data_IF_455553816085
#
_entry.id   IF_455553816085
#
_cell.length_a   1.000
_cell.length_b   1.000
_cell.length_c   1.000
_cell.angle_alpha   90.00
_cell.angle_beta   90.00
_cell.angle_gamma   90.00
#
_symmetry.space_group_name_H-M   'P 1'
#
loop_
_entity.id
_entity.type
_entity.pdbx_description
1 polymer ?
#
# COMPACT_ATOMS: atom_id res chain seq x y z
N UNK A 1 -31.94 -12.12 8.28
CA UNK A 1 -31.88 -10.56 7.22
C UNK A 1 -32.77 -10.59 5.95
N UNK A 2 -33.66 -9.49 5.88
CA UNK A 2 -34.15 -9.14 4.44
C UNK A 2 -32.89 -8.88 3.58
N UNK A 3 -32.94 -9.86 2.21
CA UNK A 3 -32.34 -9.33 0.74
C UNK A 3 -33.02 -8.44 0.15
N UNK A 4 -32.33 -7.48 -0.18
CA UNK A 4 -32.86 -6.22 -1.18
C UNK A 4 -32.58 -6.23 -2.22
N UNK A 5 -33.23 -6.44 -3.59
CA UNK A 5 -32.80 -6.23 -4.81
C UNK A 5 -32.67 -5.07 -5.82
N UNK A 6 -31.70 -4.95 -6.28
CA UNK A 6 -31.74 -4.11 -7.57
C UNK A 6 -31.36 -4.88 -8.82
N UNK A 7 -32.05 -3.65 -9.51
CA UNK A 7 -31.90 -4.27 -10.89
C UNK A 7 -31.23 -3.08 -11.81
N UNK A 8 -30.20 -3.19 -12.61
CA UNK A 8 -29.88 -2.59 -13.22
C UNK A 8 -29.87 -3.36 -15.29
N UNK A 9 -30.86 -2.39 -16.11
CA UNK A 9 -30.51 -2.57 -17.52
C UNK A 9 -29.71 -2.62 -18.28
N UNK A 10 -29.44 -3.17 -19.00
CA UNK A 10 -28.01 -2.67 -19.94
C UNK A 10 -28.76 -2.94 -21.60
N UNK A 11 -28.14 -1.72 -22.12
CA UNK A 11 -29.07 -1.23 -22.96
C UNK A 11 -28.49 -2.33 -24.48
N UNK A 12 -26.97 -2.96 -24.22
CA UNK A 12 -26.72 -4.06 -25.67
C UNK A 12 -25.80 -4.77 -25.47
N UNK A 13 -25.98 -5.76 -25.82
CA UNK A 13 -25.05 -7.50 -25.60
C UNK A 13 -23.10 -6.65 -25.07
N UNK A 14 -22.86 -5.97 -26.40
CA UNK A 14 -21.25 -5.28 -26.31
C UNK A 14 -21.14 -5.06 -25.12
N UNK A 15 -21.98 -4.15 -24.17
CA UNK A 15 -22.17 -3.14 -23.32
C UNK A 15 -21.67 -4.43 -22.15
N UNK A 16 -22.50 -5.37 -21.87
CA UNK A 16 -22.35 -6.53 -21.21
C UNK A 16 -21.18 -7.07 -21.33
N UNK A 17 -20.74 -7.79 -22.33
CA UNK A 17 -19.62 -8.38 -22.77
C UNK A 17 -18.25 -7.26 -21.58
N UNK A 18 -17.93 -6.40 -22.08
CA UNK A 18 -17.46 -5.56 -21.78
C UNK A 18 -17.31 -5.03 -19.98
N UNK A 19 -18.57 -5.13 -19.49
CA UNK A 19 -18.98 -4.94 -18.20
C UNK A 19 -18.58 -6.38 -17.46
N UNK A 20 -18.55 -7.24 -18.15
CA UNK A 20 -18.37 -8.55 -17.05
C UNK A 20 -17.11 -8.98 -17.36
N UNK A 21 -16.31 -8.59 -18.53
CA UNK A 21 -14.67 -8.51 -18.66
C UNK A 21 -14.65 -10.79 -18.74
N UNK A 22 -12.92 -10.46 -19.11
CA UNK A 22 -12.78 -11.98 -19.73
C UNK A 22 -12.79 -13.07 -18.26
N UNK A 23 -13.60 -13.75 -18.39
CA UNK A 23 -14.23 -15.08 -17.70
C UNK A 23 -14.79 -14.24 -16.49
N UNK A 24 -15.86 -13.17 -16.31
CA UNK A 24 -16.48 -12.06 -15.66
C UNK A 24 -15.55 -11.90 -14.43
N UNK A 25 -14.45 -11.39 -14.66
CA UNK A 25 -13.12 -10.84 -14.21
C UNK A 25 -14.11 -9.58 -13.10
N UNK A 26 -14.78 -8.38 -14.04
CA UNK A 26 -15.11 -7.57 -13.19
C UNK A 26 -15.94 -7.37 -12.10
N UNK A 27 -16.80 -8.58 -12.70
CA UNK A 27 -18.27 -8.74 -11.31
C UNK A 27 -17.49 -10.00 -10.24
N UNK A 28 -16.29 -10.64 -10.99
CA UNK A 28 -15.38 -11.31 -9.20
C UNK A 28 -14.97 -10.48 -8.61
N UNK A 29 -14.22 -9.23 -9.22
CA UNK A 29 -13.79 -8.27 -8.00
C UNK A 29 -14.55 -7.52 -7.58
N UNK A 30 -15.98 -6.89 -8.04
CA UNK A 30 -17.04 -6.33 -7.52
C UNK A 30 -17.70 -7.09 -5.82
N UNK A 31 -17.79 -8.57 -6.54
CA UNK A 31 -18.27 -9.83 -5.52
C UNK A 31 -16.93 -9.85 -4.09
N UNK A 32 -15.77 -9.78 -4.23
CA UNK A 32 -15.08 -9.43 -3.38
C UNK A 32 -14.51 -8.33 -2.27
N UNK A 33 -15.45 -7.41 -2.67
CA UNK A 33 -15.65 -5.96 -1.99
C UNK A 33 -16.69 -6.05 -1.30
N UNK A 34 -17.44 -6.56 -2.05
CA UNK A 34 -19.41 -6.72 -1.28
C UNK A 34 -19.81 -8.09 -1.22
N UNK A 35 -20.26 -8.05 -0.22
CA UNK A 35 -21.05 -9.57 -0.16
C UNK A 35 -22.71 -9.61 -0.90
N UNK A 36 -22.78 -9.82 -2.33
CA UNK A 36 -23.74 -9.70 -2.94
C UNK A 36 -23.36 -10.73 -3.76
N UNK A 37 -25.26 -11.06 -4.09
CA UNK A 37 -25.73 -11.88 -5.32
C UNK A 37 -25.66 -11.49 -6.77
N UNK A 38 -25.02 -11.68 -7.91
CA UNK A 38 -25.01 -10.98 -9.11
C UNK A 38 -25.17 -11.75 -9.58
N UNK A 39 -26.22 -11.76 -10.63
CA UNK A 39 -26.90 -12.58 -11.95
C UNK A 39 -26.93 -12.11 -13.14
N UNK A 40 -26.77 -12.80 -14.33
CA UNK A 40 -27.45 -11.85 -15.69
C UNK A 40 -28.61 -12.56 -16.11
N UNK A 41 -29.62 -12.16 -16.25
CA UNK A 41 -30.71 -12.55 -17.02
C UNK A 41 -31.94 -11.29 -17.98
N UNK A 42 -31.97 -12.09 -19.18
CA UNK A 42 -32.72 -11.26 -19.98
C UNK A 42 -32.18 -9.54 -20.54
N UNK A 43 -30.83 -9.13 -20.49
CA UNK A 43 -29.98 -8.08 -20.69
C UNK A 43 -30.45 -7.06 -19.26
N UNK A 44 -30.19 -7.78 -18.26
CA UNK A 44 -30.43 -7.28 -16.90
C UNK A 44 -29.58 -7.92 -16.09
N UNK A 45 -28.78 -6.89 -15.30
CA UNK A 45 -28.10 -7.76 -13.99
C UNK A 45 -28.71 -7.27 -12.88
N UNK A 46 -29.23 -8.78 -11.80
CA UNK A 46 -30.00 -8.28 -10.75
C UNK A 46 -29.20 -8.70 -9.60
N UNK A 47 -29.02 -7.79 -8.94
CA UNK A 47 -28.03 -7.41 -7.76
C UNK A 47 -28.93 -7.40 -6.47
N UNK A 48 -28.63 -8.83 -5.59
CA UNK A 48 -29.05 -9.11 -4.07
C UNK A 48 -28.43 -9.33 -3.23
N UNK A 49 -28.08 -8.12 -2.19
CA UNK A 49 -27.45 -8.58 -0.80
C UNK A 49 -28.25 -7.56 -0.02
N UNK A 50 -27.59 -7.21 1.25
CA UNK A 50 -28.11 -6.69 2.06
C UNK A 50 -27.84 -5.13 1.23
N UNK A 51 -29.13 -4.03 2.11
CA UNK A 51 -29.63 -2.98 1.30
C UNK A 51 -28.42 -1.64 0.93
N UNK A 52 -27.36 -1.42 2.08
CA UNK A 52 -26.18 -0.73 1.39
C UNK A 52 -25.36 -1.08 0.23
N UNK A 53 -25.41 -2.65 0.41
CA UNK A 53 -24.01 -3.29 -0.43
C UNK A 53 -24.93 -3.44 -1.59
N UNK A 54 -26.39 -3.31 -2.12
CA UNK A 54 -26.92 -3.72 -3.37
C UNK A 54 -27.33 -2.38 -3.82
N UNK A 55 -27.24 -1.43 -3.14
CA UNK A 55 -27.35 -0.03 -3.53
C UNK A 55 -25.86 0.58 -4.16
N UNK A 56 -24.74 0.27 -3.34
CA UNK A 56 -23.45 0.62 -3.81
C UNK A 56 -23.32 0.06 -5.08
N UNK A 57 -23.23 -1.33 -4.88
CA UNK A 57 -23.42 -2.16 -6.20
C UNK A 57 -24.04 -1.29 -7.76
N UNK A 58 -25.15 -1.36 -7.58
CA UNK A 58 -25.71 -0.80 -8.37
C UNK A 58 -25.40 0.51 -8.91
N UNK A 59 -25.12 1.54 -8.13
CA UNK A 59 -24.44 2.54 -8.39
C UNK A 59 -22.86 2.51 -9.26
N UNK A 60 -22.05 1.20 -8.91
CA UNK A 60 -20.59 0.74 -9.31
C UNK A 60 -21.05 0.61 -11.07
N UNK A 61 -21.87 -0.31 -11.09
CA UNK A 61 -22.44 -1.06 -12.18
C UNK A 61 -22.59 0.10 -13.45
N UNK A 62 -23.66 1.05 -13.07
CA UNK A 62 -23.83 2.17 -13.53
C UNK A 62 -22.71 3.55 -13.96
N UNK A 63 -21.64 3.53 -13.00
CA UNK A 63 -20.87 4.26 -13.47
C UNK A 63 -19.37 3.67 -14.18
N UNK A 64 -19.41 2.34 -13.97
CA UNK A 64 -18.93 1.20 -15.19
C UNK A 64 -19.54 1.39 -16.31
N UNK A 65 -20.56 0.99 -16.66
CA UNK A 65 -21.29 1.30 -17.86
C UNK A 65 -21.44 2.26 -18.54
N UNK A 66 -20.87 3.69 -17.93
CA UNK A 66 -21.43 5.10 -17.91
C UNK A 66 -19.67 5.69 -18.44
N UNK A 67 -18.84 4.45 -18.21
CA UNK A 67 -17.23 4.66 -18.15
C UNK A 67 -17.09 3.66 -19.62
N UNK A 68 -18.01 3.00 -20.07
CA UNK A 68 -18.10 2.21 -21.41
C UNK A 68 -18.56 2.78 -21.91
N UNK A 69 -19.45 3.52 -21.91
CA UNK A 69 -20.14 4.43 -22.92
C UNK A 69 -19.26 5.67 -23.62
N UNK A 70 -18.59 6.14 -22.63
CA UNK A 70 -17.43 7.16 -23.17
C UNK A 70 -16.08 6.71 -23.12
N UNK A 71 -16.22 5.66 -23.19
CA UNK A 71 -14.16 5.40 -23.08
C UNK A 71 -14.17 4.34 -24.17
N UNK A 72 -15.59 3.92 -24.14
CA UNK A 72 -14.80 1.97 -25.30
C UNK A 72 -15.34 1.14 -24.68
N UNK A 73 -14.06 1.00 -23.64
CA UNK A 73 -13.53 -0.01 -22.66
C UNK A 73 -13.31 0.23 -21.47
N UNK A 74 -13.36 -0.30 -20.53
CA UNK A 74 -13.03 -0.76 -18.91
C UNK A 74 -11.52 -1.37 -18.76
N UNK A 75 -10.74 -0.60 -18.13
CA UNK A 75 -9.96 -2.00 -17.24
C UNK A 75 -9.79 -1.65 -15.65
N UNK A 76 -9.18 -3.17 -15.61
CA UNK A 76 -9.05 -3.60 -14.97
C UNK A 76 -9.33 -2.44 -13.03
N UNK A 77 -7.90 -1.80 -13.69
CA UNK A 77 -7.79 -0.69 -12.50
C UNK A 77 -8.76 0.37 -12.09
N UNK A 78 -9.73 0.73 -13.48
CA UNK A 78 -10.72 1.66 -13.34
C UNK A 78 -11.88 1.26 -12.53
N UNK A 79 -12.10 -0.29 -12.85
CA UNK A 79 -13.31 -1.14 -12.31
C UNK A 79 -12.95 -1.12 -10.58
N UNK A 80 -12.01 -1.52 -10.13
CA UNK A 80 -11.20 -1.07 -8.75
C UNK A 80 -11.46 0.47 -8.05
N UNK A 81 -11.58 1.56 -8.75
CA UNK A 81 -11.42 2.97 -8.95
C UNK A 81 -12.84 3.16 -8.32
N UNK A 82 -13.64 2.81 -8.92
CA UNK A 82 -14.86 3.07 -9.10
C UNK A 82 -15.74 2.05 -7.44
N UNK A 83 -14.77 1.15 -7.63
CA UNK A 83 -15.70 0.58 -6.30
C UNK A 83 -15.02 1.20 -4.96
N UNK A 84 -13.33 1.89 -4.84
CA UNK A 84 -12.82 2.92 -4.04
C UNK A 84 -13.73 3.86 -3.83
N UNK A 85 -13.54 4.52 -5.00
CA UNK A 85 -14.77 5.97 -5.15
C UNK A 85 -16.11 5.79 -3.95
N UNK A 86 -17.05 5.11 -4.44
CA UNK A 86 -18.47 4.81 -3.84
C UNK A 86 -17.96 4.40 -2.22
N UNK A 87 -16.65 3.25 -1.99
CA UNK A 87 -16.77 3.02 -0.32
C UNK A 87 -16.49 4.71 0.12
N UNK A 88 -15.39 5.11 -0.14
CA UNK A 88 -15.11 6.52 -0.02
C UNK A 88 -15.88 8.24 0.48
N UNK A 89 -17.35 7.86 -0.19
CA UNK A 89 -17.86 9.43 -0.88
C UNK A 89 -17.16 10.45 -1.65
N UNK A 90 -15.35 10.19 -1.69
CA UNK A 90 -15.04 11.07 -2.52
C UNK A 90 -14.97 11.22 -3.72
N UNK A 91 -15.28 12.45 -4.29
CA UNK A 91 -14.90 13.28 -5.69
C UNK A 91 -13.34 12.85 -5.96
N UNK A 92 -12.89 11.98 -6.03
CA UNK A 92 -11.29 12.02 -6.49
C UNK A 92 -10.95 11.32 -8.16
N UNK A 93 -10.75 12.59 -8.71
CA UNK A 93 -10.53 12.49 -9.73
C UNK A 93 -9.49 11.56 -10.99
N UNK A 94 -9.95 10.43 -11.01
CA UNK A 94 -9.03 9.40 -11.43
C UNK A 94 -8.10 9.42 -12.63
N UNK A 95 -8.66 11.07 -13.66
CA UNK A 95 -7.36 11.30 -14.00
C UNK A 95 -6.05 12.11 -14.04
N UNK A 96 -6.14 12.69 -12.73
CA UNK A 96 -5.25 13.21 -11.58
C UNK A 96 -4.44 12.04 -11.06
N UNK A 97 -5.10 10.67 -10.71
CA UNK A 97 -4.16 9.57 -10.03
C UNK A 97 -3.83 9.16 -11.29
N UNK A 98 -3.94 8.80 -12.52
CA UNK A 98 -3.71 8.58 -13.41
C UNK A 98 -2.20 9.49 -13.97
N UNK A 99 -2.28 10.90 -13.78
CA UNK A 99 -0.78 11.70 -14.01
C UNK A 99 0.18 11.77 -13.34
N UNK A 100 -0.52 11.45 -12.25
CA UNK A 100 0.68 11.70 -11.09
C UNK A 100 1.61 10.48 -11.32
N UNK A 101 3.00 10.99 -10.92
CA UNK A 101 4.02 10.26 -11.34
C UNK A 101 4.84 10.28 -10.08
N UNK A 102 5.10 9.26 -9.19
CA UNK A 102 5.88 9.06 -8.11
C UNK A 102 7.72 9.70 -8.36
N UNK A 103 8.14 8.61 -9.74
CA UNK A 103 9.52 8.73 -9.76
C UNK A 103 9.51 7.72 -11.25
N UNK A 104 10.58 7.98 -12.11
CA UNK A 104 10.86 7.07 -13.14
C UNK A 104 12.44 6.16 -12.24
N UNK A 105 11.99 5.01 -12.53
CA UNK A 105 13.12 4.02 -12.08
C UNK A 105 14.20 4.50 -13.08
N UNK A 106 15.41 3.09 -12.47
CA UNK A 106 16.75 3.17 -13.66
C UNK A 106 16.27 2.79 -14.57
N UNK A 107 15.30 1.76 -14.93
CA UNK A 107 14.94 1.11 -15.89
C UNK A 107 14.65 1.94 -17.25
N UNK A 108 13.81 2.68 -16.87
CA UNK A 108 13.05 4.05 -17.06
C UNK A 108 11.52 3.60 -17.16
N UNK A 109 11.39 3.13 -16.33
CA UNK A 109 9.96 2.85 -15.68
C UNK A 109 8.72 3.65 -14.87
N UNK A 110 7.96 3.98 -15.13
CA UNK A 110 6.87 5.05 -14.77
C UNK A 110 6.72 4.43 -13.42
N UNK A 111 6.60 5.05 -12.38
CA UNK A 111 6.44 4.58 -10.80
C UNK A 111 5.02 5.19 -10.58
N UNK A 112 3.77 4.83 -10.21
CA UNK A 112 2.46 5.97 -9.76
C UNK A 112 1.64 5.00 -9.31
N UNK A 113 0.64 5.57 -8.49
CA UNK A 113 -0.24 4.95 -7.56
C UNK A 113 -1.67 4.26 -9.23
N UNK A 114 -1.72 3.03 -8.44
CA UNK A 114 -2.72 2.57 -9.59
C UNK A 114 -4.28 2.14 -9.08
N UNK A 115 -4.32 2.60 -7.74
CA UNK A 115 -5.43 2.79 -6.85
C UNK A 115 -5.84 4.02 -6.15
N UNK A 116 -7.02 3.99 -5.59
CA UNK A 116 -7.31 5.50 -4.62
C UNK A 116 -6.21 5.00 -3.58
N UNK A 117 -6.15 3.51 -2.61
CA UNK A 117 -5.71 3.89 -1.75
C UNK A 117 -4.47 3.96 -1.54
N UNK A 118 -3.96 3.59 -2.98
CA UNK A 118 -2.82 4.08 -3.27
C UNK A 118 -2.41 5.74 -3.12
N UNK A 119 -3.15 5.76 -4.11
CA UNK A 119 -3.08 7.47 -4.28
C UNK A 119 -2.65 8.18 -2.89
N UNK A 120 -4.07 7.76 -2.08
CA UNK A 120 -4.18 8.62 -0.84
C UNK A 120 -3.03 8.44 0.25
N UNK A 121 -2.36 6.97 -0.01
CA UNK A 121 -1.27 6.78 0.53
C UNK A 121 -0.32 7.48 0.44
N UNK A 122 0.08 7.66 -1.05
CA UNK A 122 1.05 8.31 -1.32
C UNK A 122 0.83 10.22 -0.81
N UNK A 123 -0.30 10.65 -1.00
CA UNK A 123 -0.47 11.91 -0.48
C UNK A 123 -0.20 12.13 0.72
N UNK A 124 -0.87 10.83 2.24
CA UNK A 124 -0.53 11.14 3.18
C UNK A 124 0.82 10.90 3.53
N UNK A 125 2.49 10.38 2.96
CA UNK A 125 3.40 10.19 2.53
C UNK A 125 4.08 12.05 2.29
N UNK A 126 3.20 12.37 1.49
CA UNK A 126 4.37 13.34 1.24
C UNK A 126 4.11 14.50 1.99
N UNK A 127 2.99 15.03 2.85
CA UNK A 127 1.57 15.49 3.93
C UNK A 127 2.12 15.58 5.29
N UNK A 128 2.50 14.47 5.64
CA UNK A 128 2.59 13.96 7.11
C UNK A 128 4.15 13.36 7.21
N UNK A 129 4.34 13.89 8.48
CA UNK A 129 6.17 13.25 9.27
C UNK A 129 5.88 11.57 9.76
N UNK A 130 4.67 11.19 9.64
CA UNK A 130 4.47 9.65 10.14
C UNK A 130 2.75 9.37 9.31
N UNK A 131 3.58 7.76 8.92
CA UNK A 131 1.98 7.49 8.17
C UNK A 131 2.34 6.07 7.91
N UNK A 132 1.31 5.27 8.32
CA UNK A 132 1.38 3.88 8.43
C UNK A 132 0.30 3.67 7.31
N UNK A 133 0.72 2.49 6.60
CA UNK A 133 0.66 2.11 4.98
C UNK A 133 0.42 0.56 6.04
N UNK A 134 -0.99 0.02 6.60
CA UNK A 134 -1.27 -1.14 6.59
C UNK A 134 -2.25 -1.85 5.59
N UNK A 135 -1.73 -2.66 5.35
CA UNK A 135 -2.82 -3.72 4.29
C UNK A 135 -2.13 -5.22 4.14
N UNK A 136 -3.04 -6.34 3.35
CA UNK A 136 -2.54 -7.45 3.07
C UNK A 136 -1.06 -7.65 1.88
N UNK A 137 -0.04 -8.31 1.91
CA UNK A 137 1.05 -8.55 0.79
C UNK A 137 0.38 -8.09 -0.22
N UNK A 138 1.51 -7.49 -1.24
CA UNK A 138 1.08 -7.16 -2.51
C UNK A 138 0.49 -6.38 -2.96
N UNK A 139 -0.21 -5.67 -2.17
CA UNK A 139 -0.49 -3.89 -2.01
C UNK A 139 0.21 -2.85 -2.66
N UNK A 140 1.33 -3.20 -2.71
CA UNK A 140 2.18 -2.08 -3.01
C UNK A 140 3.04 -0.76 -1.73
N UNK A 141 2.26 -1.43 -0.52
CA UNK A 141 2.61 -0.36 0.41
C UNK A 141 4.28 -0.30 0.55
N UNK A 142 5.33 -1.35 0.95
CA UNK A 142 7.02 -1.16 0.89
C UNK A 142 7.15 -0.48 -0.46
N UNK A 143 7.39 -1.07 -1.67
CA UNK A 143 7.27 -0.27 -2.59
C UNK A 143 6.65 1.05 -3.17
N UNK A 144 5.82 1.71 -2.93
CA UNK A 144 5.74 2.72 -2.93
C UNK A 144 6.05 3.91 -1.72
N UNK A 145 6.05 3.03 -0.93
CA UNK A 145 7.14 4.36 0.20
C UNK A 145 8.30 4.33 -0.38
N UNK A 146 9.10 3.56 -0.72
CA UNK A 146 10.46 3.25 -1.15
C UNK A 146 10.49 4.76 -1.95
N UNK A 147 9.52 4.52 -3.49
CA UNK A 147 10.27 5.04 -4.36
C UNK A 147 9.36 6.94 -4.22
N UNK A 148 8.73 7.02 -2.59
CA UNK A 148 8.55 8.40 -2.16
C UNK A 148 9.76 9.02 -1.51
N UNK A 149 10.29 8.30 -0.79
CA UNK A 149 11.81 7.80 -0.30
C UNK A 149 13.01 8.40 -1.40
N UNK A 150 13.16 7.98 -2.27
CA UNK A 150 14.25 7.82 -3.30
C UNK A 150 13.53 9.35 -4.04
N UNK A 151 12.29 9.91 -4.27
CA UNK A 151 11.94 11.06 -4.98
C UNK A 151 12.06 12.10 -4.24
N UNK A 152 11.57 12.26 -2.71
CA UNK A 152 12.14 13.12 -0.84
C UNK A 152 13.83 13.42 -1.53
N UNK A 153 14.53 12.15 -1.63
CA UNK A 153 16.41 12.51 -1.37
C UNK A 153 16.26 12.94 -3.00
N UNK A 154 16.07 12.65 -4.12
CA UNK A 154 16.31 13.22 -5.21
C UNK A 154 15.85 14.92 -5.49
N UNK A 155 14.95 15.21 -4.64
CA UNK A 155 14.49 16.65 -4.62
C UNK A 155 15.00 17.41 -3.39
N UNK A 156 16.08 16.85 -2.87
CA UNK A 156 16.63 17.39 -1.78
C UNK A 156 15.75 17.69 -0.60
N UNK A 157 14.35 17.15 -0.72
CA UNK A 157 13.83 16.83 0.78
C UNK A 157 14.01 16.30 1.77
N UNK A 158 14.85 15.54 1.78
CA UNK A 158 15.44 14.96 2.74
C UNK A 158 17.28 14.50 2.33
N UNK A 159 18.14 14.31 3.43
CA UNK A 159 19.54 14.47 2.87
C UNK A 159 19.63 12.53 3.33
N UNK A 160 18.96 11.58 3.91
CA UNK A 160 19.26 10.24 3.70
C UNK A 160 17.96 9.53 3.89
N UNK A 161 18.05 8.05 3.47
CA UNK A 161 17.19 7.26 3.51
C UNK A 161 17.46 6.32 4.14
N UNK A 162 17.10 5.71 5.06
CA UNK A 162 17.07 4.65 6.13
C UNK A 162 15.79 3.63 5.95
N UNK A 163 16.21 2.47 5.65
CA UNK A 163 15.05 1.08 5.38
C UNK A 163 15.61 0.17 6.71
N UNK A 164 14.59 0.42 7.34
CA UNK A 164 14.73 -1.06 8.31
C UNK A 164 13.49 -1.79 8.76
N UNK A 165 14.03 -3.04 9.27
CA UNK A 165 12.86 -4.02 8.98
C UNK A 165 13.07 -4.47 10.60
N UNK A 166 12.55 -5.29 11.38
CA UNK A 166 12.24 -6.18 12.47
C UNK A 166 12.92 -7.33 12.40
N UNK A 167 14.26 -7.77 13.04
CA UNK A 167 14.83 -9.19 13.00
C UNK A 167 13.82 -10.03 13.78
N UNK A 168 12.85 -10.87 12.94
CA UNK A 168 11.73 -11.76 13.35
C UNK A 168 12.09 -13.39 12.92
N UNK A 169 12.25 -14.00 14.44
CA UNK A 169 12.83 -15.60 14.02
C UNK A 169 11.52 -16.23 13.83
N UNK A 170 10.58 -16.09 12.00
CA UNK A 170 9.89 -17.20 11.31
C UNK A 170 10.35 -18.26 11.27
N UNK A 171 10.45 -19.20 12.20
CA UNK A 171 10.25 -20.91 12.22
C UNK A 171 12.39 -20.98 11.97
N UNK A 172 12.91 -20.22 12.26
CA UNK A 172 14.49 -20.64 12.19
C UNK A 172 15.34 -19.61 13.06
N UNK A 173 16.18 -20.02 14.44
CA UNK A 173 16.36 -18.93 14.77
C UNK A 173 17.91 -18.52 13.85
N UNK A 174 17.63 -16.98 14.27
CA UNK A 174 19.23 -16.49 13.71
C UNK A 174 20.38 -16.71 13.54
N UNK A 175 20.75 -17.54 14.93
CA UNK A 175 21.63 -18.13 15.04
C UNK A 175 22.29 -19.31 14.34
N UNK A 176 21.25 -19.85 13.32
CA UNK A 176 21.59 -21.00 12.29
C UNK A 176 22.01 -20.56 11.25
N UNK A 177 21.94 -19.16 10.60
CA UNK A 177 22.32 -19.29 9.53
C UNK A 177 23.88 -18.72 9.39
N UNK A 178 24.70 -19.81 8.53
CA UNK A 178 26.20 -19.87 8.27
C UNK A 178 26.77 -18.45 8.15
N UNK A 179 27.50 -17.49 8.53
CA UNK A 179 28.11 -16.45 8.23
C UNK A 179 28.34 -15.51 9.50
N UNK A 180 28.84 -14.13 9.09
CA UNK A 180 28.44 -13.36 10.03
C UNK A 180 27.06 -12.59 10.61
N UNK A 181 27.19 -11.42 11.00
CA UNK A 181 25.83 -11.11 11.87
C UNK A 181 24.93 -10.45 10.75
N UNK A 182 25.60 -9.89 9.50
CA UNK A 182 24.93 -9.12 8.05
C UNK A 182 24.60 -10.75 6.87
N UNK A 183 25.26 -11.38 7.61
CA UNK A 183 25.14 -12.01 6.07
C UNK A 183 23.61 -13.46 6.71
N UNK A 184 23.62 -13.08 7.72
CA UNK A 184 22.39 -14.05 8.61
C UNK A 184 21.34 -13.05 8.83
N UNK A 185 20.96 -11.63 8.22
CA UNK A 185 20.26 -10.92 8.45
C UNK A 185 19.58 -10.09 6.81
N UNK A 186 20.47 -10.34 6.17
CA UNK A 186 20.69 -9.76 4.48
C UNK A 186 18.86 -10.52 4.01
N UNK A 187 19.25 -11.75 4.19
CA UNK A 187 18.07 -12.45 3.36
C UNK A 187 16.76 -11.74 3.84
N UNK A 188 16.14 -11.17 4.96
CA UNK A 188 15.37 -10.68 5.33
C UNK A 188 15.08 -9.18 4.92
N UNK A 189 16.09 -8.47 4.94
CA UNK A 189 16.29 -6.89 3.83
C UNK A 189 16.64 -7.23 2.32
N UNK A 190 16.29 -8.16 2.00
CA UNK A 190 16.47 -8.39 0.42
C UNK A 190 15.45 -7.80 -0.20
N UNK A 191 14.36 -7.75 -0.10
CA UNK A 191 13.23 -7.13 -0.73
C UNK A 191 13.33 -5.22 -1.05
N UNK A 192 14.14 -5.36 0.27
CA UNK A 192 14.20 -3.98 0.42
C UNK A 192 15.53 -3.00 -0.40
N UNK A 193 16.31 -4.15 -0.44
CA UNK A 193 17.87 -4.33 -1.35
C UNK A 193 17.06 -3.71 -2.90
N UNK A 194 16.29 -4.81 -3.31
CA UNK A 194 15.51 -5.01 -4.73
C UNK A 194 14.51 -3.67 -4.88
N UNK A 195 14.13 -3.24 -4.21
CA UNK A 195 13.47 -2.20 -4.64
C UNK A 195 14.08 -0.99 -5.00
N UNK A 196 15.43 -0.51 -3.91
CA UNK A 196 16.14 0.43 -4.15
C UNK A 196 16.91 0.20 -5.55
N UNK A 197 17.28 -1.00 -5.91
CA UNK A 197 18.39 -1.64 -7.09
C UNK A 197 17.28 -1.44 -8.45
N UNK A 198 16.07 -1.05 -8.64
CA UNK A 198 14.79 -0.78 -9.69
C UNK A 198 15.19 0.11 -9.71
N UNK A 199 14.56 0.97 -8.50
CA UNK A 199 14.26 2.45 -8.11
C UNK A 199 15.60 3.24 -8.90
N UNK A 200 16.56 3.27 -8.06
CA UNK A 200 17.52 3.77 -8.17
C UNK A 200 18.97 3.81 -9.13
N UNK A 201 18.70 2.01 -9.34
CA UNK A 201 19.40 1.61 -10.45
C UNK A 201 21.04 1.14 -9.05
N UNK A 202 21.51 -0.03 -9.26
CA UNK A 202 22.71 -0.78 -8.66
C UNK A 202 24.04 0.21 -8.35
N UNK A 203 24.23 1.21 -9.40
CA UNK A 203 25.34 1.68 -9.09
C UNK A 203 25.50 3.49 -8.59
N UNK A 204 24.31 3.76 -8.27
CA UNK A 204 23.62 4.66 -7.63
C UNK A 204 23.34 4.20 -6.70
N UNK A 205 22.61 3.22 -5.96
CA UNK A 205 22.56 2.80 -4.84
C UNK A 205 23.57 2.36 -4.30
N UNK A 206 24.69 1.78 -4.79
CA UNK A 206 26.47 1.44 -3.73
C UNK A 206 26.60 2.70 -3.90
N UNK A 207 26.95 3.85 -4.90
CA UNK A 207 27.57 5.18 -4.36
C UNK A 207 27.50 6.00 -2.99
N UNK A 208 25.86 5.60 -2.98
CA UNK A 208 24.94 6.22 -1.76
C UNK A 208 24.99 5.83 -0.81
N UNK A 209 24.97 4.18 -0.61
CA UNK A 209 25.70 3.55 0.64
C UNK A 209 27.11 3.71 1.03
N UNK A 210 27.69 4.01 0.21
CA UNK A 210 29.36 4.15 0.29
C UNK A 210 29.39 5.77 1.62
N UNK A 211 28.72 6.53 0.45
CA UNK A 211 28.65 7.82 1.30
C UNK A 211 27.46 8.21 2.67
N UNK A 212 27.13 6.75 3.20
CA UNK A 212 26.49 6.70 4.33
C UNK A 212 25.14 7.49 3.76
N UNK A 213 24.40 7.62 2.74
CA UNK A 213 23.12 8.67 2.61
C UNK A 213 22.39 7.58 2.42
N UNK A 214 22.27 6.31 2.25
CA UNK A 214 21.07 5.36 1.86
C UNK A 214 21.69 4.17 3.26
N UNK A 215 21.17 3.74 4.03
CA UNK A 215 21.06 3.01 4.93
C UNK A 215 20.31 1.95 5.00
N UNK A 216 20.27 0.54 5.00
CA UNK A 216 19.56 -0.86 4.97
C UNK A 216 19.36 -1.70 6.18
N UNK A 217 19.55 -1.46 7.27
CA UNK A 217 19.58 -1.90 8.87
C UNK A 217 18.60 -2.74 9.49
N UNK A 218 18.73 -3.30 10.93
CA UNK A 218 17.90 -3.92 11.05
C UNK A 218 17.42 -3.04 12.44
N UNK A 219 16.33 -3.29 12.73
CA UNK A 219 15.35 -1.89 13.79
C UNK A 219 16.21 -1.94 15.04
N UNK A 220 17.27 -2.65 15.58
CA UNK A 220 18.16 -2.98 16.49
C UNK A 220 18.85 -1.72 16.30
N UNK A 221 19.40 -1.07 14.83
CA UNK A 221 20.71 -0.39 14.89
C UNK A 221 20.37 0.98 14.73
N UNK A 222 18.68 1.24 14.94
CA UNK A 222 17.92 2.72 15.52
C UNK A 222 18.16 3.03 16.44
N UNK A 223 18.80 2.07 17.72
CA UNK A 223 18.23 1.93 19.01
C UNK A 223 19.89 3.34 19.60
N UNK A 224 19.13 4.28 19.88
CA UNK A 224 20.34 5.40 20.96
C UNK A 224 20.56 6.39 19.53
N UNK A 225 19.44 6.20 18.40
CA UNK A 225 19.85 7.41 17.35
C UNK A 225 19.21 8.46 17.27
N UNK A 226 19.43 9.73 16.77
CA UNK A 226 18.48 11.03 16.36
C UNK A 226 18.82 10.80 14.85
N UNK A 227 17.12 10.81 14.43
CA UNK A 227 17.30 10.39 12.59
C UNK A 227 16.54 11.65 12.05
N UNK A 228 17.58 13.09 12.31
CA UNK A 228 17.33 13.97 11.81
C UNK A 228 17.47 14.14 9.63
N UNK A 229 16.69 14.75 8.93
CA UNK A 229 16.62 15.41 8.19
C UNK A 229 16.76 13.84 7.61
N UNK A 230 16.07 13.04 7.42
CA UNK A 230 16.04 11.85 7.10
C UNK A 230 14.49 11.02 6.71
N UNK A 231 14.12 10.18 5.42
CA UNK A 231 13.21 9.39 5.32
C UNK A 231 13.20 8.06 5.44
N UNK A 232 12.79 7.47 6.65
CA UNK A 232 13.00 6.31 6.89
C UNK A 232 11.72 5.33 7.12
N UNK A 233 11.86 3.68 6.47
CA UNK A 233 10.98 3.13 6.32
C UNK A 233 11.44 2.26 7.49
N UNK A 234 10.36 1.77 8.20
CA UNK A 234 9.99 0.43 8.68
C UNK A 234 8.78 -0.33 8.20
N UNK A 235 9.19 -1.72 7.92
CA UNK A 235 9.02 -2.53 6.99
C UNK A 235 8.60 -3.49 8.07
N UNK A 236 7.39 -3.96 7.53
CA UNK A 236 7.22 -5.13 8.33
C UNK A 236 6.60 -5.28 9.77
N UNK A 237 5.85 -4.11 10.24
CA UNK A 237 6.35 -3.45 11.81
C UNK A 237 5.05 -4.09 12.36
N UNK A 238 4.35 -5.02 11.82
CA UNK A 238 3.34 -6.05 12.70
C UNK A 238 4.35 -6.67 13.82
N UNK A 239 5.71 -7.04 13.02
CA UNK A 239 6.41 -7.84 13.48
C UNK A 239 7.29 -7.09 14.98
N UNK A 240 6.79 -6.10 15.00
CA UNK A 240 7.51 -5.17 16.02
C UNK A 240 6.79 -5.73 17.57
N UNK A 241 7.88 -5.28 18.79
CA UNK A 241 6.85 -5.15 19.98
C UNK A 241 6.34 -3.57 20.47
N UNK A 242 5.67 -3.41 21.65
CA UNK A 242 5.50 -2.07 21.79
C UNK A 242 6.65 -1.29 21.77
N UNK A 243 7.33 -2.29 22.58
CA UNK A 243 9.02 -1.07 23.76
C UNK A 243 9.76 -1.01 21.72
N UNK A 244 9.31 -1.55 21.00
CA UNK A 244 10.81 -1.39 19.93
C UNK A 244 10.14 -0.49 18.90
N UNK A 245 8.57 -0.71 18.57
CA UNK A 245 7.74 0.82 18.14
C UNK A 245 8.31 1.90 18.87
N UNK A 246 7.63 1.97 20.38
CA UNK A 246 8.24 3.45 21.25
C UNK A 246 9.14 3.73 20.56
N UNK A 247 10.79 2.98 21.03
CA UNK A 247 12.12 2.80 20.78
C UNK A 247 12.07 3.93 19.14
N UNK A 248 11.59 3.36 17.66
CA UNK A 248 11.75 3.33 16.79
C UNK A 248 11.01 4.69 16.20
N UNK A 249 9.90 5.44 16.94
CA UNK A 249 9.15 6.71 16.81
C UNK A 249 9.54 7.54 17.75
N UNK A 250 10.58 7.35 18.91
CA UNK A 250 11.19 8.55 19.67
C UNK A 250 12.84 8.49 18.75
N UNK A 251 12.52 7.88 18.30
CA UNK A 251 13.93 8.17 17.06
C UNK A 251 13.91 9.80 16.06
N UNK A 252 12.44 9.79 15.71
CA UNK A 252 12.61 10.46 14.63
C UNK A 252 12.66 11.79 15.42
N UNK A 253 14.00 12.60 14.12
CA UNK A 253 14.22 14.47 14.56
C UNK A 253 13.67 14.92 13.49
N UNK A 254 14.55 16.33 13.53
CA UNK A 254 13.73 17.78 12.55
C UNK A 254 13.78 17.28 11.04
N UNK A 255 13.24 17.46 10.25
CA UNK A 255 12.70 17.66 8.90
C UNK A 255 13.24 16.61 8.33
N UNK A 256 12.25 15.34 9.16
CA UNK A 256 12.43 13.69 8.84
C UNK A 256 11.24 13.04 8.70
N UNK A 257 10.89 12.51 7.84
CA UNK A 257 9.64 11.35 7.55
C UNK A 257 9.51 9.73 8.09
N UNK A 258 8.34 9.66 8.61
CA UNK A 258 8.44 7.75 8.97
C UNK A 258 7.50 7.16 7.83
N UNK A 259 7.82 6.46 7.42
CA UNK A 259 6.66 5.33 6.47
C UNK A 259 6.39 3.91 7.60
N UNK A 260 5.62 3.59 8.25
CA UNK A 260 5.53 2.24 8.70
C UNK A 260 4.61 1.39 8.16
N UNK A 261 5.06 0.35 7.49
CA UNK A 261 4.36 -0.64 6.82
C UNK A 261 4.05 -1.82 7.19
N UNK A 262 3.35 -2.54 7.04
CA UNK A 262 2.72 -3.36 8.06
C UNK A 262 1.46 -4.70 7.21
N UNK A 263 1.31 -6.25 8.01
CA UNK A 263 0.17 -6.72 7.98
C UNK A 263 -0.28 -7.04 9.07
N UNK A 264 -1.07 -6.44 9.79
CA UNK A 264 -1.83 -6.90 11.50
C UNK A 264 -2.45 -8.10 10.96
N UNK A 265 -2.93 -9.11 9.80
CA UNK A 265 -2.86 -10.36 9.92
C UNK A 265 -1.59 -11.16 9.51
N UNK A 266 -0.86 -11.12 9.90
CA UNK A 266 0.67 -11.58 9.37
C UNK A 266 1.09 -11.52 10.87
N UNK A 267 1.12 -11.89 11.83
CA UNK A 267 1.66 -11.63 12.78
C UNK A 267 2.83 -12.62 12.93
N UNK A 268 3.93 -12.23 13.24
CA UNK A 268 5.32 -13.34 13.32
C UNK A 268 5.62 -13.40 14.96
N UNK A 269 5.01 -12.61 15.70
CA UNK A 269 5.66 -12.46 17.03
C UNK A 269 5.50 -13.59 17.83
N UNK A 270 6.54 -13.96 18.48
CA UNK A 270 6.36 -15.08 19.79
C UNK A 270 5.41 -14.76 20.80
N UNK A 271 4.64 -16.37 21.07
CA UNK A 271 3.37 -16.46 21.60
C UNK A 271 3.63 -15.41 23.01
N UNK A 272 2.33 -15.11 23.08
CA UNK A 272 2.14 -13.84 24.51
C UNK A 272 2.69 -12.53 24.31
N UNK A 273 3.43 -12.18 23.19
CA UNK A 273 3.65 -10.95 22.74
C UNK A 273 3.19 -9.95 21.85
N UNK A 274 2.48 -8.46 21.99
CA UNK A 274 1.80 -8.12 21.68
C UNK A 274 2.08 -7.25 20.30
N UNK A 275 1.57 -6.68 19.49
CA UNK A 275 2.27 -6.26 17.79
C UNK A 275 2.31 -4.40 18.57
N UNK A 276 3.16 -4.54 18.15
CA UNK A 276 3.57 -2.54 18.17
C UNK A 276 2.74 -1.74 17.77
N UNK A 277 2.63 -2.33 16.30
CA UNK A 277 1.67 -1.70 15.17
C UNK A 277 0.24 -1.79 15.41
N UNK A 278 -0.04 -2.81 15.61
CA UNK A 278 -1.81 -3.16 16.27
C UNK A 278 -1.90 -2.07 17.48
N UNK A 279 -1.46 -1.81 18.25
CA UNK A 279 -1.13 -1.03 19.28
C UNK A 279 -1.30 0.26 19.22
N UNK A 280 -0.01 1.14 18.71
CA UNK A 280 0.21 2.24 18.18
C UNK A 280 -0.76 2.84 17.51
N UNK A 281 -1.50 2.56 16.10
CA UNK A 281 -2.97 2.94 15.52
C UNK A 281 -3.50 3.55 16.65
N UNK A 282 -4.29 2.73 17.71
CA UNK A 282 -5.09 3.31 18.46
C UNK A 282 -4.82 4.23 19.54
N UNK A 283 -3.47 4.12 19.41
CA UNK A 283 -2.75 5.15 20.38
C UNK A 283 -2.49 6.59 19.84
N UNK A 284 -2.62 6.89 18.70
CA UNK A 284 -1.82 7.95 18.01
C UNK A 284 -2.80 8.24 16.59
N UNK A 285 -4.20 7.89 16.87
CA UNK A 285 -5.40 7.77 16.06
C UNK A 285 -5.43 9.70 16.14
N UNK A 286 -5.59 10.73 17.06
CA UNK A 286 -5.83 11.89 16.99
C UNK A 286 -4.81 12.38 16.70
N UNK A 287 -3.37 12.19 16.36
CA UNK A 287 -2.10 12.93 16.24
C UNK A 287 -2.29 13.78 14.96
N UNK A 288 -2.55 14.98 14.61
CA UNK A 288 -2.42 15.60 13.56
C UNK A 288 -1.75 15.30 12.59
N UNK A 289 -0.40 15.27 12.99
CA UNK A 289 1.07 15.23 12.01
C UNK A 289 1.03 13.48 11.00
N UNK A 290 0.35 12.67 11.72
CA UNK A 290 0.49 11.27 11.72
C UNK A 290 -0.77 10.45 10.71
N UNK A 291 -0.84 9.93 9.86
CA UNK A 291 -1.57 9.53 8.49
C UNK A 291 -1.73 7.69 8.85
#
# INVERSE_FOLDING_TARGET
>A
MELFEQNVLIANEDELIKLLGIHDKNIKIIKSYYDVNILVRNGALKITGEKENSEAVSKIIKDILNTIRTEGDISDQKVIYLIEANKSNSQIDYNQILKEVIVTSASGRIIKPKTVGQKRYVDMINSKDVTFGIGPAGTGKTYLAVACAVNAFRKKEVERIILTRPAVEAGEKLGFLPGDLQDKVDPYLRPLYDALFDIMGIDNFMKNVEKQLIEVAPLAYMRGRTLDSSFIILDEAQNTTNEQMKMFLTRLGYGSKAVITGDITQIDLPEGKKSGLKSVINILKDVEDIG
#
